data_IF_857094231362
#
_entry.id   IF_857094231362
#
_cell.length_a   1.000
_cell.length_b   1.000
_cell.length_c   1.000
_cell.angle_alpha   90.00
_cell.angle_beta   90.00
_cell.angle_gamma   90.00
#
_symmetry.space_group_name_H-M   'P 1'
#
loop_
_entity.id
_entity.type
_entity.pdbx_description
1 polymer ?
#
# COMPACT_ATOMS: atom_id res chain seq x y z
N UNK A 1 37.60 35.37 32.62
CA UNK A 1 37.23 35.17 31.87
C UNK A 1 35.93 35.10 31.34
N UNK A 2 35.66 36.23 30.81
CA UNK A 2 33.95 37.20 30.38
C UNK A 2 33.92 35.42 29.59
N UNK A 3 32.41 34.65 29.32
CA UNK A 3 31.75 34.12 29.03
C UNK A 3 31.81 35.02 27.32
N UNK A 4 31.57 34.26 26.11
CA UNK A 4 31.70 35.41 24.76
C UNK A 4 30.31 35.76 24.52
N UNK A 5 29.91 36.79 24.00
CA UNK A 5 28.41 37.02 23.96
C UNK A 5 27.53 36.70 23.00
N UNK A 6 26.37 36.35 23.57
CA UNK A 6 25.50 35.78 22.77
C UNK A 6 25.28 36.01 21.26
N UNK A 7 24.97 35.29 19.81
CA UNK A 7 24.94 36.34 18.65
C UNK A 7 23.43 36.77 18.64
N UNK A 8 23.01 38.12 18.52
CA UNK A 8 21.69 38.64 18.13
C UNK A 8 21.25 38.09 16.86
N UNK A 9 19.86 37.55 17.45
CA UNK A 9 18.82 37.24 16.17
C UNK A 9 17.82 38.16 15.86
N UNK A 10 17.83 38.01 14.61
CA UNK A 10 16.69 38.79 13.80
C UNK A 10 15.50 39.03 14.19
N UNK A 11 14.52 40.22 14.55
CA UNK A 11 13.10 40.51 15.02
C UNK A 11 12.59 39.96 13.97
N UNK A 12 11.47 39.58 13.94
CA UNK A 12 10.20 38.76 13.58
C UNK A 12 9.71 39.68 12.33
N UNK A 13 10.07 40.76 12.33
CA UNK A 13 9.93 41.85 10.92
C UNK A 13 11.25 42.09 9.96
N UNK A 14 12.53 41.39 10.23
CA UNK A 14 13.72 41.51 10.37
C UNK A 14 14.24 40.52 8.88
N UNK A 15 14.48 40.78 7.94
CA UNK A 15 14.79 39.65 7.08
C UNK A 15 16.46 39.83 7.07
N UNK A 16 16.76 38.54 6.96
CA UNK A 16 18.49 38.19 6.87
C UNK A 16 19.38 38.59 5.68
N UNK A 17 19.51 40.09 5.20
CA UNK A 17 20.41 40.53 4.21
C UNK A 17 21.40 39.79 3.59
N UNK A 18 22.00 39.13 4.12
CA UNK A 18 23.40 38.29 3.74
C UNK A 18 23.84 36.86 4.93
N UNK A 19 23.50 35.89 3.83
CA UNK A 19 23.99 34.45 4.66
C UNK A 19 25.73 34.56 4.43
N UNK A 20 26.04 34.27 5.49
CA UNK A 20 27.96 34.07 5.39
C UNK A 20 28.09 32.74 4.44
N UNK A 21 28.83 33.42 3.31
CA UNK A 21 29.23 32.50 2.37
C UNK A 21 30.87 32.25 2.67
N UNK A 22 30.83 31.56 3.46
CA UNK A 22 32.29 31.45 4.04
C UNK A 22 32.67 29.62 4.05
N UNK A 23 33.04 29.30 3.44
CA UNK A 23 33.54 27.58 4.07
C UNK A 23 33.55 27.58 5.36
N UNK A 24 33.21 26.82 6.21
CA UNK A 24 33.69 26.47 7.38
C UNK A 24 35.22 26.09 7.80
N UNK A 25 36.12 26.93 8.30
CA UNK A 25 37.52 26.25 8.72
C UNK A 25 37.76 24.29 8.50
N UNK A 26 38.34 24.07 8.11
CA UNK A 26 38.69 22.68 8.46
C UNK A 26 38.87 21.58 9.54
N UNK A 27 39.38 22.87 10.59
CA UNK A 27 39.62 22.10 12.10
C UNK A 27 37.91 22.12 12.52
N UNK A 28 36.97 22.99 12.23
CA UNK A 28 35.72 22.79 12.68
C UNK A 28 34.78 21.54 12.26
N UNK A 29 35.30 21.26 10.87
CA UNK A 29 34.78 20.01 10.30
C UNK A 29 35.28 18.40 11.01
N UNK A 30 37.23 18.94 11.52
CA UNK A 30 37.28 17.43 12.08
C UNK A 30 37.03 17.18 13.29
N UNK A 31 36.50 18.23 14.19
CA UNK A 31 35.98 18.29 15.32
C UNK A 31 34.25 17.65 15.13
N UNK A 32 33.44 17.62 14.04
CA UNK A 32 32.34 17.19 13.85
C UNK A 32 32.70 15.93 13.26
N UNK A 33 33.49 14.96 12.98
CA UNK A 33 33.74 13.56 12.97
C UNK A 33 33.78 12.61 13.86
N UNK A 34 32.75 12.29 13.60
CA UNK A 34 31.73 11.36 15.15
C UNK A 34 32.43 9.81 14.93
N UNK A 35 33.02 9.40 13.98
CA UNK A 35 33.89 8.10 13.64
C UNK A 35 35.08 8.26 13.58
N UNK A 36 36.11 8.17 14.52
CA UNK A 36 37.29 8.55 14.25
C UNK A 36 38.40 7.29 13.93
N UNK A 37 37.52 6.35 13.93
CA UNK A 37 38.56 4.73 13.76
C UNK A 37 38.18 4.50 12.55
N UNK A 38 37.65 4.70 11.22
CA UNK A 38 37.71 4.04 9.92
C UNK A 38 38.29 4.04 8.94
N UNK A 39 39.45 5.02 9.27
CA UNK A 39 40.80 5.52 8.66
C UNK A 39 42.09 5.01 8.65
N UNK A 40 42.44 3.74 9.85
CA UNK A 40 43.49 3.38 10.10
C UNK A 40 43.02 1.73 9.45
N UNK A 41 43.42 2.05 8.04
CA UNK A 41 43.42 0.79 7.44
C UNK A 41 44.40 1.06 6.12
N UNK A 42 45.65 0.68 6.25
CA UNK A 42 46.89 1.11 5.59
C UNK A 42 46.54 0.07 4.37
N UNK A 43 46.24 0.12 2.80
CA UNK A 43 46.35 -0.13 1.35
C UNK A 43 47.14 0.91 0.50
N UNK A 44 48.15 0.54 0.03
CA UNK A 44 48.60 1.31 -1.21
C UNK A 44 47.97 1.76 -2.46
N UNK A 45 48.12 2.75 -2.53
CA UNK A 45 47.52 2.88 -4.16
C UNK A 45 47.67 2.11 -5.01
N UNK A 46 46.55 2.15 -5.92
CA UNK A 46 46.28 1.57 -7.71
C UNK A 46 45.78 2.52 -8.68
N UNK A 47 45.48 3.43 -8.73
CA UNK A 47 45.81 4.18 -10.36
C UNK A 47 44.44 3.23 -11.52
N UNK A 48 43.92 4.30 -11.52
CA UNK A 48 43.20 4.18 -13.64
C UNK A 48 43.06 2.90 -14.43
N UNK A 49 41.77 2.61 -14.69
CA UNK A 49 41.31 3.28 -16.30
C UNK A 49 39.96 2.38 -16.78
N UNK A 50 39.36 3.76 -17.18
CA UNK A 50 38.33 3.25 -18.51
C UNK A 50 38.99 2.48 -19.66
N UNK A 51 38.04 2.15 -20.57
CA UNK A 51 36.97 2.20 -21.44
C UNK A 51 36.01 1.41 -22.07
N UNK A 52 34.91 1.72 -22.71
CA UNK A 52 34.63 2.60 -23.53
C UNK A 52 33.94 2.10 -24.76
N UNK A 53 32.53 1.25 -24.85
CA UNK A 53 31.67 1.38 -25.86
C UNK A 53 32.07 -0.07 -27.59
N UNK A 54 30.64 0.15 -27.67
CA UNK A 54 30.51 -0.46 -29.27
C UNK A 54 30.74 -1.92 -29.79
N UNK A 55 29.93 -2.27 -30.38
CA UNK A 55 28.40 -2.88 -31.32
C UNK A 55 28.28 -3.17 -31.97
N UNK A 56 27.11 -4.03 -32.55
CA UNK A 56 26.10 -4.43 -33.63
C UNK A 56 26.51 -5.87 -33.60
N UNK A 57 25.73 -6.56 -33.96
CA UNK A 57 24.54 -7.02 -35.31
C UNK A 57 24.79 -7.85 -36.36
N UNK A 58 25.17 -8.89 -36.64
CA UNK A 58 23.29 -9.69 -37.60
C UNK A 58 23.71 -10.78 -38.18
N UNK A 59 22.09 -11.26 -38.81
CA UNK A 59 22.11 -11.74 -39.66
C UNK A 59 21.47 -13.43 -39.96
N UNK A 60 20.40 -14.07 -40.04
CA UNK A 60 20.00 -14.84 -40.86
C UNK A 60 19.03 -16.27 -40.42
N UNK A 61 18.00 -16.34 -40.43
CA UNK A 61 17.28 -16.64 -41.45
C UNK A 61 17.74 -18.14 -41.40
N UNK A 62 16.69 -19.47 -41.82
CA UNK A 62 15.65 -19.55 -42.50
C UNK A 62 14.57 -20.89 -42.16
N UNK A 63 13.41 -20.59 -42.58
CA UNK A 63 12.02 -21.08 -43.05
C UNK A 63 11.54 -22.97 -42.15
N UNK A 64 10.57 -22.85 -41.89
CA UNK A 64 9.51 -24.20 -41.81
C UNK A 64 9.53 -25.33 -42.21
N UNK A 65 9.03 -26.66 -41.89
CA UNK A 65 7.28 -26.34 -41.64
C UNK A 65 7.49 -27.94 -40.68
N UNK A 66 5.51 -28.25 -40.46
CA UNK A 66 4.66 -28.79 -40.26
C UNK A 66 4.69 -29.58 -39.26
N UNK A 67 3.21 -29.14 -38.62
CA UNK A 67 2.90 -29.88 -37.06
C UNK A 67 2.28 -31.22 -37.51
N UNK A 68 1.85 -32.06 -36.63
CA UNK A 68 0.99 -32.19 -35.27
C UNK A 68 1.09 -33.24 -34.57
N UNK A 69 0.47 -32.22 -33.17
CA UNK A 69 0.00 -33.41 -32.18
C UNK A 69 0.72 -33.70 -31.04
N UNK A 70 0.39 -32.29 -29.76
CA UNK A 70 -0.03 -33.36 -28.33
C UNK A 70 1.16 -34.09 -27.62
N UNK A 71 1.92 -32.82 -26.63
CA UNK A 71 1.73 -33.24 -25.31
C UNK A 71 1.90 -32.11 -24.69
N UNK A 72 0.78 -31.43 -23.73
CA UNK A 72 0.74 -30.39 -23.04
C UNK A 72 2.11 -30.23 -22.05
N UNK A 73 2.43 -29.56 -21.81
CA UNK A 73 3.20 -28.85 -20.82
C UNK A 73 3.44 -27.16 -20.37
N UNK A 74 1.97 -26.74 -20.09
CA UNK A 74 2.15 -25.39 -19.58
C UNK A 74 2.36 -25.64 -17.55
N UNK A 75 4.07 -25.07 -17.70
CA UNK A 75 4.20 -24.69 -16.48
C UNK A 75 3.44 -23.76 -16.17
N UNK A 76 2.00 -23.11 -15.62
CA UNK A 76 1.79 -22.70 -15.20
C UNK A 76 2.12 -22.50 -14.12
N UNK A 77 2.84 -20.86 -14.25
CA UNK A 77 3.13 -20.10 -12.63
C UNK A 77 1.82 -20.14 -11.96
N UNK A 78 1.87 -20.20 -10.88
CA UNK A 78 0.94 -20.34 -9.97
C UNK A 78 0.92 -18.35 -9.07
N UNK A 79 0.88 -17.52 -10.05
CA UNK A 79 0.59 -16.23 -9.56
C UNK A 79 -0.55 -16.26 -8.90
N UNK A 80 -1.11 -15.52 -7.66
CA UNK A 80 -2.33 -14.57 -7.24
C UNK A 80 -3.70 -14.92 -8.11
N UNK A 81 -4.49 -15.53 -7.69
CA UNK A 81 -5.40 -15.96 -9.15
C UNK A 81 -6.15 -14.22 -8.95
N UNK A 82 -5.37 -13.76 -10.57
CA UNK A 82 -6.40 -12.59 -11.57
C UNK A 82 -7.43 -12.93 -11.54
N UNK A 83 -8.61 -13.03 -10.21
CA UNK A 83 -10.09 -12.31 -10.27
C UNK A 83 -9.61 -11.12 -10.23
N UNK A 84 -9.81 -10.42 -11.62
CA UNK A 84 -9.60 -8.72 -11.74
C UNK A 84 -8.85 -8.34 -10.64
N UNK A 85 -7.50 -8.11 -10.87
CA UNK A 85 -6.82 -7.18 -10.17
C UNK A 85 -7.47 -5.88 -11.31
N UNK A 86 -8.97 -5.32 -10.90
CA UNK A 86 -9.09 -3.96 -11.54
C UNK A 86 -8.80 -2.67 -11.25
N UNK A 87 -7.55 -2.28 -12.37
CA UNK A 87 -6.74 -0.95 -11.83
C UNK A 87 -7.74 0.27 -12.39
N UNK A 88 -7.75 0.59 -10.93
CA UNK A 88 -8.49 2.03 -11.19
C UNK A 88 -8.32 2.53 -12.62
N UNK A 89 -6.92 2.77 -12.74
CA UNK A 89 -6.56 3.87 -14.07
C UNK A 89 -7.39 3.55 -15.43
N UNK A 90 -8.06 2.66 -15.59
CA UNK A 90 -8.89 2.08 -16.94
C UNK A 90 -10.14 2.80 -16.58
N UNK A 91 -11.04 3.15 -15.45
CA UNK A 91 -12.14 3.50 -15.05
C UNK A 91 -13.14 4.90 -15.90
N UNK A 92 -11.40 5.85 -16.14
CA UNK A 92 -11.99 7.07 -16.70
C UNK A 92 -12.40 6.93 -18.17
N UNK A 93 -12.32 6.44 -19.02
CA UNK A 93 -12.86 6.08 -20.17
C UNK A 93 -14.25 5.78 -20.19
N UNK A 94 -15.20 5.88 -21.07
CA UNK A 94 -16.41 5.97 -20.98
C UNK A 94 -16.67 4.61 -22.20
N UNK A 95 -15.96 3.38 -21.85
CA UNK A 95 -16.21 1.95 -21.92
C UNK A 95 -17.53 1.69 -21.37
N UNK A 96 -18.55 1.68 -21.63
CA UNK A 96 -19.52 1.14 -21.42
C UNK A 96 -19.27 -0.64 -20.99
N UNK A 97 -18.89 -0.93 -19.69
CA UNK A 97 -18.91 -2.40 -19.64
C UNK A 97 -19.82 -2.59 -18.89
N UNK A 98 -21.02 -3.41 -19.91
CA UNK A 98 -22.33 -3.65 -19.96
C UNK A 98 -22.13 -4.88 -18.65
N UNK A 99 -22.89 -4.65 -17.81
CA UNK A 99 -23.02 -5.43 -16.64
C UNK A 99 -22.58 -7.49 -17.15
N UNK A 100 -21.30 -6.92 -16.08
CA UNK A 100 -20.68 -8.24 -16.13
C UNK A 100 -21.77 -8.75 -14.76
N UNK A 101 -22.54 -9.48 -14.41
CA UNK A 101 -23.23 -10.14 -13.49
C UNK A 101 -22.37 -11.00 -12.89
N UNK A 102 -21.40 -10.13 -12.01
CA UNK A 102 -20.60 -11.31 -11.39
C UNK A 102 -21.06 -11.55 -10.10
N UNK A 103 -22.01 -12.91 -10.04
CA UNK A 103 -22.85 -13.71 -9.26
C UNK A 103 -21.24 -14.19 -8.25
N UNK A 104 -20.89 -12.86 -7.60
CA UNK A 104 -19.60 -13.09 -6.39
C UNK A 104 -20.28 -13.48 -5.06
N UNK A 105 -20.07 -14.85 -4.89
CA UNK A 105 -20.38 -15.40 -3.21
C UNK A 105 -19.83 -15.17 -2.49
N UNK A 106 -18.65 -14.14 -2.52
CA UNK A 106 -17.67 -13.56 -1.55
C UNK A 106 -16.49 -12.62 -2.30
N UNK A 107 -16.31 -11.80 -1.98
CA UNK A 107 -15.23 -10.31 -2.46
C UNK A 107 -13.90 -11.12 -2.06
N UNK A 108 -13.69 -11.58 -1.04
CA UNK A 108 -12.26 -11.85 -0.29
C UNK A 108 -12.23 -12.99 -0.16
N UNK A 109 -10.97 -13.70 -0.17
CA UNK A 109 -10.71 -15.33 0.20
C UNK A 109 -10.80 -15.39 2.19
N UNK A 110 -11.59 -16.62 2.47
CA UNK A 110 -10.69 -16.75 4.16
C UNK A 110 -9.41 -16.64 4.40
N UNK A 111 -9.03 -15.87 5.29
CA UNK A 111 -7.86 -15.32 5.97
C UNK A 111 -6.44 -16.51 5.91
N UNK A 112 -7.00 -17.52 6.39
CA UNK A 112 -5.96 -18.87 6.11
C UNK A 112 -5.35 -19.03 4.69
N UNK A 113 -6.61 -18.83 3.84
CA UNK A 113 -6.16 -19.42 2.60
C UNK A 113 -5.75 -18.32 1.65
N UNK A 114 -5.75 -17.42 1.94
CA UNK A 114 -5.65 -15.99 1.66
C UNK A 114 -4.18 -15.70 1.85
N UNK A 115 -3.62 -16.13 3.05
CA UNK A 115 -2.17 -15.79 4.37
C UNK A 115 -1.43 -16.93 3.26
N UNK A 116 -1.48 -18.58 3.40
CA UNK A 116 -1.14 -19.51 2.78
C UNK A 116 -0.54 -18.81 1.40
N UNK A 117 -1.56 -18.81 0.60
CA UNK A 117 -0.97 -18.07 -0.65
C UNK A 117 -0.21 -16.98 -1.02
N UNK A 118 -0.15 -16.28 -0.24
CA UNK A 118 0.54 -14.96 -0.01
C UNK A 118 1.74 -15.38 0.80
N UNK A 119 1.97 -16.39 1.74
CA UNK A 119 3.08 -16.60 2.64
C UNK A 119 4.13 -17.83 1.22
N UNK A 120 3.05 -18.40 0.48
CA UNK A 120 3.58 -19.69 -0.27
C UNK A 120 4.67 -18.53 -1.58
N UNK A 121 4.31 -17.40 -2.25
CA UNK A 121 4.53 -16.42 -3.15
C UNK A 121 5.75 -15.91 -2.65
N UNK A 122 5.79 -15.64 -1.12
CA UNK A 122 6.70 -14.62 -0.54
C UNK A 122 8.13 -16.05 -0.28
N UNK A 123 7.66 -16.81 0.27
CA UNK A 123 8.72 -17.64 0.30
C UNK A 123 9.47 -18.41 -1.21
N UNK A 124 8.43 -18.44 -2.02
CA UNK A 124 9.31 -18.81 -3.29
C UNK A 124 9.98 -17.94 -3.87
N UNK A 125 10.25 -16.55 -3.82
CA UNK A 125 10.20 -15.38 -4.20
C UNK A 125 12.10 -15.20 -4.19
N UNK A 126 12.97 -15.10 -5.18
CA UNK A 126 14.16 -14.70 -5.05
C UNK A 126 14.17 -14.24 -4.45
N UNK A 127 15.49 -14.58 -3.84
CA UNK A 127 16.34 -13.29 -2.45
C UNK A 127 17.17 -12.25 -3.17
N UNK A 128 17.06 -11.40 -3.64
CA UNK A 128 17.78 -9.93 -4.71
C UNK A 128 18.48 -9.33 -3.52
N UNK A 129 19.32 -8.76 -4.31
CA UNK A 129 20.51 -8.73 -3.37
C UNK A 129 19.83 -7.08 -2.74
N UNK A 130 20.15 -6.90 -1.47
CA UNK A 130 19.73 -5.38 -0.20
C UNK A 130 19.72 -4.39 -1.17
N UNK A 131 18.99 -3.75 -0.84
CA UNK A 131 18.78 -2.27 -1.92
C UNK A 131 20.30 -1.37 -1.01
N UNK A 132 20.71 -0.61 -1.57
CA UNK A 132 21.75 0.23 -0.33
C UNK A 132 20.97 1.71 0.04
N UNK A 133 21.79 1.99 1.18
CA UNK A 133 21.15 2.65 2.01
C UNK A 133 21.03 3.94 1.69
N UNK A 134 21.34 4.75 0.22
CA UNK A 134 21.22 5.67 -1.11
C UNK A 134 19.61 5.05 -1.50
N UNK A 135 19.55 3.83 -1.94
CA UNK A 135 18.13 3.61 -2.56
C UNK A 135 17.32 3.42 -1.32
N UNK A 136 17.60 3.92 -0.36
CA UNK A 136 16.68 3.00 1.08
C UNK A 136 16.22 4.56 1.03
N UNK A 137 16.85 5.59 1.33
CA UNK A 137 16.61 6.89 1.14
C UNK A 137 15.81 8.04 0.28
N UNK A 138 16.42 7.25 -1.41
CA UNK A 138 15.29 7.90 -2.24
C UNK A 138 13.65 6.98 -2.19
N UNK A 139 13.92 5.88 -1.66
CA UNK A 139 12.40 5.61 -1.38
C UNK A 139 11.64 5.70 -0.80
N UNK A 140 12.11 6.39 0.48
CA UNK A 140 11.75 6.68 1.59
C UNK A 140 11.09 8.18 1.55
N UNK A 141 11.61 8.94 0.40
CA UNK A 141 11.58 10.77 0.08
C UNK A 141 10.48 10.51 -0.81
N UNK A 142 10.46 9.41 -1.79
CA UNK A 142 9.45 9.12 -2.66
C UNK A 142 8.36 8.80 -1.94
N UNK A 143 7.92 7.75 -1.19
CA UNK A 143 7.01 7.91 -0.54
C UNK A 143 6.15 8.86 0.28
N UNK A 144 7.32 9.36 1.22
CA UNK A 144 6.77 10.72 1.82
C UNK A 144 6.00 11.68 0.82
N UNK A 145 6.39 11.68 -0.19
CA UNK A 145 6.55 12.80 -1.02
C UNK A 145 4.71 12.24 -1.70
N UNK A 146 4.61 11.18 -2.05
CA UNK A 146 3.28 10.46 -2.35
C UNK A 146 2.29 10.57 -1.44
N UNK A 147 2.64 10.69 -0.08
CA UNK A 147 1.92 10.48 1.18
C UNK A 147 1.27 11.99 1.18
N UNK A 148 2.27 12.86 1.15
CA UNK A 148 2.07 14.38 1.21
C UNK A 148 1.37 14.82 -0.12
N UNK A 149 1.30 14.26 -1.37
CA UNK A 149 0.60 14.84 -2.33
C UNK A 149 -0.85 14.29 -2.37
N UNK A 150 -1.13 13.00 -1.77
CA UNK A 150 -2.46 12.38 -1.42
C UNK A 150 -3.12 13.04 -0.11
N UNK A 151 -2.61 13.51 1.00
CA UNK A 151 -2.86 14.28 2.18
C UNK A 151 -3.38 15.81 1.32
N UNK A 152 -2.88 16.80 0.81
CA UNK A 152 -3.06 17.63 -0.11
C UNK A 152 -4.31 17.65 -0.76
N UNK A 153 -4.62 16.40 -1.43
CA UNK A 153 -5.87 16.30 -2.34
C UNK A 153 -7.05 16.05 -1.21
N UNK A 154 -6.89 15.42 -0.78
CA UNK A 154 -7.85 15.06 0.54
C UNK A 154 -8.49 16.62 1.04
N UNK A 155 -7.11 17.28 1.76
CA UNK A 155 -7.50 18.26 2.33
C UNK A 155 -8.13 19.58 1.51
N UNK A 156 -7.50 19.58 0.31
CA UNK A 156 -7.78 20.20 -0.43
C UNK A 156 -9.75 19.91 -0.99
N UNK A 157 -9.93 18.71 -0.96
CA UNK A 157 -11.68 18.06 -1.42
C UNK A 157 -12.32 18.11 -0.32
N UNK A 158 -11.92 18.41 1.67
CA UNK A 158 -12.40 18.76 2.70
C UNK A 158 -12.98 20.40 2.71
N UNK A 159 -11.69 21.07 1.87
CA UNK A 159 -12.39 22.48 1.89
C UNK A 159 -13.13 23.06 0.57
N UNK A 160 -13.48 22.60 0.10
CA UNK A 160 -14.32 22.84 -1.16
C UNK A 160 -16.22 21.95 -1.32
N UNK A 161 -17.16 23.12 -2.15
CA UNK A 161 -18.12 22.27 -1.27
C UNK A 161 -18.34 21.14 -2.72
N UNK A 162 -17.39 21.00 -3.48
CA UNK A 162 -18.21 20.02 -4.72
C UNK A 162 -17.02 19.03 -4.28
N UNK A 163 -16.92 17.50 -4.43
CA UNK A 163 -16.32 16.86 -3.98
C UNK A 163 -15.49 16.57 -5.30
N UNK A 164 -14.36 16.36 -5.38
CA UNK A 164 -13.67 16.28 -6.95
C UNK A 164 -12.69 15.30 -6.44
N UNK A 165 -12.38 14.73 -4.79
CA UNK A 165 -11.38 13.67 -4.68
C UNK A 165 -12.43 12.49 -4.09
N UNK A 166 -12.80 11.45 -4.50
CA UNK A 166 -13.65 10.19 -4.17
C UNK A 166 -12.72 9.22 -3.55
N UNK A 167 -13.30 8.88 -2.37
CA UNK A 167 -12.85 7.66 -1.22
C UNK A 167 -12.03 6.54 -2.14
N UNK A 168 -12.86 6.39 -3.33
CA UNK A 168 -12.49 4.94 -4.72
C UNK A 168 -10.73 5.61 -4.69
N UNK A 169 -10.88 6.95 -5.50
CA UNK A 169 -9.46 7.75 -5.94
C UNK A 169 -8.60 7.60 -4.93
N UNK A 170 -8.44 7.97 -3.55
CA UNK A 170 -7.74 7.69 -2.44
C UNK A 170 -7.16 6.55 -1.94
N UNK A 171 -8.26 5.52 -2.56
CA UNK A 171 -7.24 4.19 -2.02
C UNK A 171 -6.41 4.02 -3.06
N UNK A 172 -7.31 4.08 -4.47
CA UNK A 172 -6.37 3.99 -5.49
C UNK A 172 -4.86 4.49 -5.58
N UNK A 173 -4.83 5.76 -5.13
CA UNK A 173 -3.24 6.46 -4.24
C UNK A 173 -2.74 5.65 -3.23
N UNK A 174 -3.61 5.35 -2.09
CA UNK A 174 -2.72 4.74 -1.35
C UNK A 174 -2.17 2.90 -1.81
N UNK A 175 -2.92 2.43 -2.32
CA UNK A 175 -2.49 0.73 -2.82
C UNK A 175 -1.12 0.80 -3.39
N UNK A 176 -0.99 2.05 -4.74
CA UNK A 176 0.71 2.17 -4.60
C UNK A 176 1.16 2.33 -3.86
N UNK A 177 1.13 3.13 -2.64
CA UNK A 177 1.83 2.92 -1.84
C UNK A 177 2.28 1.54 -0.99
N UNK A 178 1.33 1.04 -0.66
CA UNK A 178 1.30 -0.20 -0.54
C UNK A 178 1.86 -1.42 -1.06
N UNK A 179 1.72 -1.43 -2.64
CA UNK A 179 2.25 -1.93 -3.27
C UNK A 179 3.93 -1.70 -3.61
N UNK A 180 4.12 -0.54 -3.63
CA UNK A 180 5.80 -0.09 -3.23
C UNK A 180 6.05 -0.40 -1.91
N UNK A 181 5.70 -0.62 -0.71
CA UNK A 181 6.23 -1.16 0.19
C UNK A 181 6.57 -2.55 0.45
N UNK A 182 5.11 -2.82 -0.43
CA UNK A 182 5.49 -4.84 0.14
C UNK A 182 6.32 -5.25 -0.97
N UNK A 183 6.60 -4.52 -2.23
CA UNK A 183 7.56 -4.80 -3.09
C UNK A 183 8.79 -4.61 -2.07
N UNK A 184 8.97 -3.69 -1.46
CA UNK A 184 10.61 -3.65 -0.63
C UNK A 184 10.60 -5.03 -0.22
N UNK A 185 9.63 -5.30 0.47
CA UNK A 185 9.60 -6.48 1.59
C UNK A 185 9.46 -7.80 0.87
N UNK A 186 8.82 -8.66 0.11
CA UNK A 186 8.41 -9.05 -1.04
C UNK A 186 10.23 -10.05 -1.58
N UNK A 187 11.03 -8.72 -1.90
CA UNK A 187 12.55 -8.83 -2.26
C UNK A 187 13.27 -9.66 -1.08
N UNK A 188 12.85 -9.62 0.04
CA UNK A 188 13.65 -9.69 1.49
C UNK A 188 14.20 -8.89 1.62
N UNK A 189 14.31 -7.79 1.63
CA UNK A 189 15.02 -6.44 2.12
C UNK A 189 14.93 -6.73 3.89
N UNK A 190 16.05 -5.80 4.59
CA UNK A 190 16.28 -5.58 5.91
C UNK A 190 14.67 -4.91 6.24
N UNK A 191 13.90 -4.61 7.46
CA UNK A 191 12.85 -3.40 7.54
C UNK A 191 13.86 -2.32 8.08
N UNK A 192 13.91 -1.13 7.39
CA UNK A 192 14.27 0.31 7.59
C UNK A 192 13.11 1.33 7.64
N UNK A 193 11.68 0.68 7.76
CA UNK A 193 10.24 1.96 7.82
C UNK A 193 9.13 1.43 7.75
N UNK A 194 9.66 0.20 6.55
CA UNK A 194 8.31 -0.35 6.33
C UNK A 194 7.12 -0.22 7.10
N UNK A 195 7.64 -0.64 8.50
CA UNK A 195 5.74 -0.92 8.89
C UNK A 195 5.93 0.37 9.71
N UNK A 196 6.41 1.11 9.84
CA UNK A 196 6.06 2.92 10.49
C UNK A 196 5.48 3.51 8.94
N UNK A 197 5.59 3.14 7.69
CA UNK A 197 4.56 3.24 6.55
C UNK A 197 3.28 2.70 7.19
N UNK A 198 3.28 1.22 6.85
CA UNK A 198 2.06 1.18 7.17
C UNK A 198 1.47 1.49 8.31
N UNK A 199 1.88 1.98 9.58
CA UNK A 199 1.02 2.48 10.59
C UNK A 199 0.58 3.64 10.29
N UNK A 200 1.62 4.56 9.77
CA UNK A 200 1.22 5.84 9.40
C UNK A 200 0.14 5.52 8.16
N UNK A 201 0.09 5.07 7.46
CA UNK A 201 -1.25 4.66 6.13
C UNK A 201 -2.29 4.41 6.87
N UNK A 202 -2.05 3.03 8.29
CA UNK A 202 -3.48 2.89 8.76
C UNK A 202 -4.41 4.24 9.67
N UNK A 203 -3.43 4.70 9.89
CA UNK A 203 -3.62 6.13 10.92
C UNK A 203 -4.72 7.09 10.00
N UNK A 204 -3.94 7.65 8.67
CA UNK A 204 -3.97 8.28 7.86
C UNK A 204 -5.53 7.99 7.83
N UNK A 205 -5.43 6.25 7.23
CA UNK A 205 -6.62 5.81 6.58
C UNK A 205 -7.88 5.85 7.27
N UNK A 206 -8.04 5.93 8.86
CA UNK A 206 -9.04 6.27 9.72
C UNK A 206 -9.29 7.81 9.49
N UNK A 207 -8.43 8.37 9.65
CA UNK A 207 -8.78 10.38 9.62
C UNK A 207 -9.11 10.51 8.09
N UNK A 208 -8.94 9.48 7.06
CA UNK A 208 -9.21 9.63 6.11
C UNK A 208 -10.88 9.26 6.06
N UNK A 209 -11.33 8.16 6.49
CA UNK A 209 -12.46 7.14 6.30
C UNK A 209 -13.82 7.89 7.38
N UNK A 210 -13.13 8.77 8.05
CA UNK A 210 -13.84 9.50 8.85
C UNK A 210 -14.94 10.49 8.48
N UNK A 211 -13.97 11.16 7.41
CA UNK A 211 -14.19 12.27 6.88
C UNK A 211 -15.42 11.78 5.53
N UNK A 212 -15.49 10.99 4.92
CA UNK A 212 -16.42 10.64 3.54
C UNK A 212 -17.45 10.52 4.23
N UNK A 213 -18.19 11.07 3.67
CA UNK A 213 -20.04 10.64 4.20
C UNK A 213 -20.34 9.50 3.41
N UNK A 214 -20.20 9.58 2.56
CA UNK A 214 -20.39 8.33 1.89
C UNK A 214 -19.20 7.82 1.31
N UNK A 215 -18.74 6.33 1.38
CA UNK A 215 -17.72 5.41 0.65
C UNK A 215 -18.23 4.70 -0.41
N UNK A 216 -19.54 4.67 -0.43
CA UNK A 216 -19.82 4.09 -2.09
C UNK A 216 -21.24 4.85 -2.11
N UNK A 217 -21.51 4.64 -3.33
CA UNK A 217 -22.54 5.68 -4.26
C UNK A 217 -23.42 4.06 -4.53
N UNK A 218 -24.56 4.39 -3.73
CA UNK A 218 -25.88 3.14 -3.53
C UNK A 218 -26.94 3.80 -4.12
N UNK A 219 -27.24 3.02 -5.07
CA UNK A 219 -29.53 2.98 -5.45
C UNK A 219 -29.87 2.10 -4.64
N UNK A 220 -30.15 1.99 -3.66
CA UNK A 220 -30.82 0.81 -3.20
C UNK A 220 -32.24 1.60 -2.39
N UNK A 221 -33.67 1.41 -3.26
CA UNK A 221 -34.73 1.56 -3.24
C UNK A 221 -35.77 0.50 -3.43
N UNK A 222 -36.44 0.81 -3.41
CA UNK A 222 -38.04 -0.31 -3.49
C UNK A 222 -38.09 -0.57 -4.55
N UNK A 223 -37.53 -0.25 -5.78
CA UNK A 223 -37.47 -0.95 -7.16
C UNK A 223 -35.62 -1.65 -7.73
N UNK A 224 -34.82 -0.62 -6.96
CA UNK A 224 -33.64 -1.39 -7.40
C UNK A 224 -32.53 -1.41 -6.26
N UNK A 225 -31.45 -2.58 -6.69
CA UNK A 225 -31.36 -2.81 -4.91
C UNK A 225 -29.38 -2.53 -6.20
N UNK A 226 -28.81 -1.45 -6.70
CA UNK A 226 -27.83 -1.59 -6.86
C UNK A 226 -27.15 -0.91 -5.99
N UNK A 227 -25.33 -0.79 -6.05
CA UNK A 227 -24.64 -0.69 -5.09
C UNK A 227 -23.12 -0.82 -6.54
N UNK A 228 -22.25 -0.24 -6.82
CA UNK A 228 -21.24 -0.68 -7.36
C UNK A 228 -20.56 -1.48 -6.63
N UNK A 229 -20.44 -2.63 -7.53
CA UNK A 229 -19.90 -4.03 -6.89
C UNK A 229 -18.44 -4.26 -7.33
N UNK A 230 -17.71 -3.23 -8.06
CA UNK A 230 -16.49 -3.06 -8.61
C UNK A 230 -15.89 -2.30 -7.59
N UNK A 231 -16.53 -1.11 -7.01
CA UNK A 231 -16.63 -0.48 -5.82
C UNK A 231 -16.07 -1.87 -4.91
N UNK A 232 -17.14 -2.33 -4.86
CA UNK A 232 -17.06 -3.21 -3.26
C UNK A 232 -16.26 -4.27 -3.16
N UNK A 233 -15.74 -4.91 -4.44
CA UNK A 233 -14.74 -5.92 -4.50
C UNK A 233 -13.73 -4.68 -3.89
N UNK A 234 -13.22 -3.46 -5.12
CA UNK A 234 -11.98 -2.83 -4.73
C UNK A 234 -11.80 -2.87 -3.01
N UNK A 235 -12.54 -2.15 -2.41
CA UNK A 235 -12.82 -1.84 -1.33
C UNK A 235 -12.36 -2.95 -0.24
N UNK A 236 -13.24 -4.14 -0.35
CA UNK A 236 -12.47 -5.42 0.84
C UNK A 236 -11.16 -6.03 0.49
N UNK A 237 -11.00 -6.15 -1.14
CA UNK A 237 -9.65 -6.73 -1.00
C UNK A 237 -8.30 -5.70 -0.84
N UNK A 238 -8.70 -4.26 -1.39
CA UNK A 238 -7.58 -3.04 -0.43
C UNK A 238 -7.31 -3.96 1.13
N UNK A 239 -8.58 -3.68 1.97
CA UNK A 239 -8.00 -3.92 3.16
C UNK A 239 -7.71 -5.46 3.45
N UNK A 240 -7.92 -6.14 2.99
CA UNK A 240 -7.83 -7.86 2.60
C UNK A 240 -6.22 -8.27 2.63
N UNK A 241 -5.87 -7.24 1.49
CA UNK A 241 -4.34 -7.24 0.80
C UNK A 241 -3.25 -6.41 2.45
N UNK A 242 -3.64 -5.29 2.71
CA UNK A 242 -3.39 -5.07 4.04
C UNK A 242 -2.92 -6.08 5.36
N UNK A 243 -4.34 -6.75 5.22
CA UNK A 243 -4.36 -7.77 6.32
C UNK A 243 -3.42 -8.84 6.68
N UNK A 244 -3.66 -9.21 5.08
CA UNK A 244 -2.09 -10.60 4.80
C UNK A 244 -1.14 -9.98 4.68
N UNK A 245 -0.81 -8.62 4.36
CA UNK A 245 0.97 -8.12 3.93
C UNK A 245 1.20 -7.86 5.65
N UNK A 246 0.23 -7.23 6.78
CA UNK A 246 1.29 -7.08 7.65
C UNK A 246 1.21 -8.47 8.24
N UNK A 247 -0.09 -9.20 8.62
CA UNK A 247 0.24 -10.41 9.04
C UNK A 247 1.70 -11.09 9.03
N UNK A 248 2.27 -11.37 7.50
CA UNK A 248 3.53 -12.04 7.15
C UNK A 248 4.67 -11.01 8.02
N UNK A 249 4.37 -9.73 8.55
CA UNK A 249 5.20 -8.86 8.69
C UNK A 249 5.45 -9.10 10.11
N UNK A 250 3.95 -9.40 10.89
CA UNK A 250 4.46 -9.53 12.08
C UNK A 250 4.28 -10.59 12.65
N UNK A 251 4.47 -11.99 11.78
CA UNK A 251 4.46 -13.66 12.24
C UNK A 251 6.33 -13.22 12.08
N UNK A 252 7.24 -12.80 10.69
CA UNK A 252 8.39 -12.24 10.55
C UNK A 252 8.62 -13.24 9.67
N UNK A 253 9.95 -12.59 9.08
CA UNK A 253 10.97 -13.28 7.74
C UNK A 253 12.13 -13.35 7.99
N UNK A 254 12.45 -14.05 6.53
CA UNK A 254 14.23 -14.14 6.78
C UNK A 254 14.39 -13.19 6.46
N UNK A 255 15.37 -12.21 6.23
CA UNK A 255 15.94 -11.00 5.28
C UNK A 255 16.83 -11.81 4.37
N UNK A 256 17.40 -11.23 3.32
CA UNK A 256 18.48 -11.55 2.46
C UNK A 256 19.86 -11.73 3.17
N UNK A 257 20.07 -10.44 4.38
CA UNK A 257 21.39 -10.63 5.14
C UNK A 257 21.39 -12.14 6.51
N UNK A 258 20.24 -12.51 5.99
CA UNK A 258 20.28 -13.82 7.01
C UNK A 258 19.50 -13.68 8.16
N UNK A 259 19.53 -12.21 9.01
CA UNK A 259 18.77 -12.28 10.16
C UNK A 259 17.34 -12.41 9.99
N UNK A 260 16.26 -12.61 10.93
CA UNK A 260 15.11 -12.92 11.20
C UNK A 260 14.71 -11.21 11.54
N UNK A 261 13.57 -10.81 10.62
CA UNK A 261 13.11 -9.46 10.36
C UNK A 261 11.42 -9.45 10.99
N UNK A 262 10.82 -8.80 11.81
CA UNK A 262 9.57 -8.89 12.15
C UNK A 262 9.20 -7.67 12.65
N UNK A 263 7.68 -7.22 12.66
CA UNK A 263 6.95 -6.10 13.50
C UNK A 263 7.62 -6.03 15.15
N UNK A 264 8.04 -4.77 15.86
CA UNK A 264 8.38 -5.22 17.27
C UNK A 264 7.04 -5.15 18.47
N UNK A 265 7.22 -5.04 19.16
CA UNK A 265 6.58 -5.20 20.47
C UNK A 265 5.66 -3.93 20.47
N UNK A 266 6.56 -2.55 19.96
CA UNK A 266 6.33 -1.12 19.66
C UNK A 266 5.27 -0.95 19.07
N UNK A 267 5.89 -1.54 17.60
CA UNK A 267 4.79 -1.61 16.26
C UNK A 267 3.83 -2.11 16.30
N UNK A 268 3.43 -3.22 17.07
CA UNK A 268 2.02 -3.99 17.41
C UNK A 268 0.88 -3.31 18.50
N UNK A 269 1.76 -2.65 19.37
CA UNK A 269 1.20 -1.81 20.45
C UNK A 269 0.46 -0.80 19.43
N UNK A 270 0.95 -0.06 18.44
CA UNK A 270 0.09 1.08 17.48
C UNK A 270 -0.73 0.08 16.75
N UNK A 271 -0.37 -0.32 16.08
CA UNK A 271 -1.31 -1.40 14.73
C UNK A 271 -2.20 -1.87 15.14
N UNK A 272 -2.19 -2.85 16.30
CA UNK A 272 -3.39 -2.88 16.68
C UNK A 272 -4.66 -2.47 17.41
N UNK A 273 -4.53 -0.93 17.73
CA UNK A 273 -5.66 -0.26 18.26
C UNK A 273 -5.67 0.45 17.39
N UNK A 274 -5.01 0.73 16.09
CA UNK A 274 -5.57 2.02 15.06
C UNK A 274 -6.43 0.66 14.25
N UNK A 275 -6.31 -0.37 13.80
CA UNK A 275 -6.78 -1.78 12.99
C UNK A 275 -7.92 -1.69 13.88
N UNK A 276 -7.91 -1.73 14.82
CA UNK A 276 -9.38 -1.83 15.66
C UNK A 276 -10.40 -0.52 15.66
N UNK A 277 -10.04 0.26 15.93
CA UNK A 277 -10.56 1.62 15.49
C UNK A 277 -11.29 1.89 13.94
N UNK A 278 -10.28 1.18 13.07
CA UNK A 278 -10.87 1.40 11.41
C UNK A 278 -11.37 0.68 11.22
N UNK A 279 -11.67 -0.87 11.91
CA UNK A 279 -12.67 -1.80 11.98
C UNK A 279 -14.11 -1.36 12.03
N UNK A 280 -14.18 -1.06 13.17
CA UNK A 280 -15.23 -0.11 13.39
C UNK A 280 -15.52 0.88 12.90
N UNK A 281 -14.95 1.51 12.79
CA UNK A 281 -15.66 2.69 11.57
C UNK A 281 -15.70 2.05 10.10
N UNK A 282 -15.32 0.99 9.60
CA UNK A 282 -16.02 0.52 8.31
C UNK A 282 -17.31 0.23 8.42
N UNK A 283 -17.09 -0.77 10.00
CA UNK A 283 -18.50 -1.57 10.16
C UNK A 283 -19.61 -0.23 10.20
N UNK A 284 -19.68 1.13 10.67
CA UNK A 284 -20.17 1.99 10.93
C UNK A 284 -20.75 2.81 9.56
N UNK A 285 -19.80 3.08 8.57
CA UNK A 285 -19.78 3.56 7.27
C UNK A 285 -20.51 2.61 6.41
N UNK A 286 -20.77 1.43 6.54
CA UNK A 286 -21.58 -0.08 6.21
C UNK A 286 -22.98 0.13 6.77
N UNK A 287 -23.33 0.68 7.98
CA UNK A 287 -24.17 0.47 8.56
C UNK A 287 -25.58 1.35 7.97
N UNK A 288 -25.56 2.74 7.40
CA UNK A 288 -26.66 3.26 6.32
C UNK A 288 -27.20 2.08 5.17
N UNK A 289 -26.29 1.59 4.75
CA UNK A 289 -26.72 0.36 3.85
C UNK A 289 -27.16 -0.68 4.06
N UNK A 290 -26.67 -1.30 5.29
CA UNK A 290 -27.56 -2.21 5.87
C UNK A 290 -28.92 -1.96 6.45
N UNK A 291 -29.15 -1.12 7.10
CA UNK A 291 -30.61 -0.40 7.56
C UNK A 291 -31.22 -0.40 5.99
N UNK A 292 -30.56 0.31 4.92
CA UNK A 292 -31.97 0.09 3.34
C UNK A 292 -31.99 -1.02 3.45
N UNK A 293 -31.17 -2.27 3.29
CA UNK A 293 -31.33 -3.05 2.95
C UNK A 293 -32.52 -4.35 3.99
N UNK A 294 -32.20 -4.20 5.05
CA UNK A 294 -33.15 -4.56 6.26
C UNK A 294 -34.09 -4.21 5.69
N UNK A 295 -35.03 -2.82 5.55
CA UNK A 295 -35.82 -2.13 5.33
C UNK A 295 -36.78 -2.69 4.31
N UNK A 296 -36.10 -3.44 3.41
CA UNK A 296 -36.61 -3.96 1.96
C UNK A 296 -36.81 -5.00 2.20
N UNK A 297 -36.54 -5.91 2.92
CA UNK A 297 -36.88 -7.08 3.46
C UNK A 297 -38.13 -7.05 4.41
N UNK A 298 -38.45 -6.35 5.42
CA UNK A 298 -39.69 -6.10 5.81
C UNK A 298 -41.10 -5.71 4.91
N UNK A 299 -40.37 -5.13 4.19
CA UNK A 299 -41.59 -4.71 2.88
C UNK A 299 -42.51 -5.84 2.71
N UNK A 300 -43.97 -5.66 1.67
CA UNK A 300 -44.73 -6.62 1.19
C UNK A 300 -43.81 -7.16 0.18
N UNK A 301 -44.39 -8.31 -0.46
CA UNK A 301 -43.19 -9.00 -1.12
C UNK A 301 -43.19 -8.62 -2.49
N UNK A 302 -41.89 -8.22 -3.01
CA UNK A 302 -41.34 -8.16 -4.17
C UNK A 302 -40.39 -9.08 -4.28
N UNK A 303 -40.11 -9.97 -4.60
CA UNK A 303 -39.72 -11.44 -4.72
C UNK A 303 -38.28 -11.50 -4.97
N UNK A 304 -37.82 -10.20 -6.29
CA UNK A 304 -36.55 -10.42 -7.04
C UNK A 304 -35.74 -9.16 -5.85
N UNK A 305 -36.20 -7.92 -5.47
CA UNK A 305 -35.74 -7.66 -4.56
C UNK A 305 -35.43 -7.57 -3.40
N UNK A 306 -36.38 -8.44 -2.70
CA UNK A 306 -35.43 -9.21 -1.56
C UNK A 306 -34.92 -10.18 -1.56
N UNK A 307 -34.72 -10.57 -2.38
CA UNK A 307 -33.70 -12.38 -2.81
C UNK A 307 -32.14 -11.21 -2.97
N UNK A 308 -32.21 -10.17 -4.10
CA UNK A 308 -31.13 -9.43 -4.22
C UNK A 308 -31.01 -8.53 -2.72
N UNK A 309 -31.50 -8.01 -1.75
CA UNK A 309 -31.39 -7.27 -0.85
C UNK A 309 -30.41 -8.42 0.38
N UNK A 310 -31.39 -9.81 0.26
CA UNK A 310 -31.02 -10.50 1.24
C UNK A 310 -29.05 -10.91 0.67
N UNK A 311 -29.07 -11.38 -0.54
CA UNK A 311 -27.76 -11.72 -1.03
C UNK A 311 -26.86 -10.20 -0.81
N UNK A 312 -27.09 -9.47 -1.52
CA UNK A 312 -26.21 -8.69 -1.13
C UNK A 312 -25.81 -8.04 1.06
N UNK A 313 -26.69 -8.21 1.46
CA UNK A 313 -26.76 -8.30 2.99
C UNK A 313 -25.64 -9.45 3.64
N UNK A 314 -26.36 -10.62 3.07
CA UNK A 314 -24.79 -11.27 3.47
C UNK A 314 -23.73 -11.15 3.06
N UNK A 315 -23.52 -10.90 1.76
CA UNK A 315 -22.30 -10.67 1.67
C UNK A 315 -21.69 -9.93 2.28
N UNK A 316 -22.31 -8.40 2.58
CA UNK A 316 -21.51 -7.58 3.47
C UNK A 316 -21.00 -8.34 5.05
N UNK A 317 -22.16 -8.29 5.12
CA UNK A 317 -21.51 -9.28 6.70
C UNK A 317 -20.68 -10.55 6.67
N UNK A 318 -20.46 -11.25 5.53
CA UNK A 318 -19.41 -11.98 4.94
C UNK A 318 -18.17 -11.17 5.53
N UNK A 319 -18.34 -10.22 4.29
CA UNK A 319 -17.01 -9.48 4.46
C UNK A 319 -16.55 -8.54 5.82
N UNK A 320 -17.51 -8.24 6.23
CA UNK A 320 -16.99 -7.35 7.37
C UNK A 320 -17.13 -8.28 8.44
N UNK A 321 -16.89 -9.03 8.52
CA UNK A 321 -16.47 -10.21 9.49
C UNK A 321 -15.27 -10.73 9.22
N UNK A 322 -14.65 -10.76 8.13
CA UNK A 322 -13.24 -11.01 8.13
C UNK A 322 -12.18 -9.80 7.86
N UNK A 323 -12.76 -8.51 7.98
CA UNK A 323 -11.83 -7.40 7.88
C UNK A 323 -11.09 -7.20 9.09
N UNK A 324 -9.66 -7.61 8.66
CA UNK A 324 -8.65 -7.35 9.71
C UNK A 324 -8.61 -8.58 10.81
N UNK A 325 -9.23 -10.15 9.91
CA UNK A 325 -9.07 -11.34 11.01
C UNK A 325 -7.27 -11.00 11.73
N UNK A 326 -6.89 -11.16 10.55
CA UNK A 326 -5.05 -11.51 10.35
C UNK A 326 -4.45 -10.99 11.36
N UNK A 327 -4.69 -9.78 11.42
CA UNK A 327 -3.82 -8.71 12.84
C UNK A 327 -4.42 -8.96 13.79
N UNK A 328 -5.80 -8.88 13.74
CA UNK A 328 -6.06 -8.90 14.91
C UNK A 328 -6.47 -9.76 15.57
N UNK A 329 -6.19 -11.10 14.97
CA UNK A 329 -5.80 -12.63 15.88
C UNK A 329 -4.03 -12.88 16.65
N UNK A 330 -3.51 -11.95 15.92
CA UNK A 330 -1.97 -11.62 16.58
C UNK A 330 -2.04 -10.78 17.76
N UNK A 331 -3.54 -10.12 18.22
CA UNK A 331 -3.26 -9.30 19.65
C UNK A 331 -2.72 -9.93 20.92
N UNK A 332 -3.42 -11.52 21.16
CA UNK A 332 -2.88 -12.05 22.02
C UNK A 332 -1.46 -13.07 22.09
#
# INVERSE_FOLDING_TARGET
>A
MDTPPTPVHPAANEEVASLPTGELPQTTLADIDLNPDLYDSDYPDSTTSLPTVASAAAIGQDSATAAPTSISNTSTGNRWPSRATVSMQEMDSETSFQDVDLELKQFTFPFDEGYAILRSDFDAAPVIAAISNQQQSKLVNYIDENLLQIQRKFIRNQTEVIEFYSFSNLLAELEAIVNLLWTSIHKKNELFGQVEYYIKLLGDLEDYLSHYESIFDDHIDERNVKIDNVKLLYFFTFFQKIDLQLSVVIDGYVASSGKPQKANSTQLIRIIPIVSRLRVLIVSKLEPIRIKLNRLLEKPPNRHIQSDAQKLLNLLELEVSRLFEGILDRSF
#
